data_IF_017668920529
#
_entry.id   IF_017668920529
#
_cell.length_a   1.000
_cell.length_b   1.000
_cell.length_c   1.000
_cell.angle_alpha   90.00
_cell.angle_beta   90.00
_cell.angle_gamma   90.00
#
_symmetry.space_group_name_H-M   'P 1'
#
loop_
_entity.id
_entity.type
_entity.pdbx_description
1 polymer ?
#
# COMPACT_ATOMS: atom_id res chain seq x y z
N UNK A 1 -2.45 -17.27 12.14
CA UNK A 1 -3.00 -18.60 13.66
C UNK A 1 -3.95 -17.05 14.29
N UNK A 2 -5.32 -17.86 13.90
CA UNK A 2 -6.67 -17.06 14.56
C UNK A 2 -7.00 -18.14 15.51
N UNK A 3 -6.53 -17.35 16.76
CA UNK A 3 -7.26 -18.37 17.99
C UNK A 3 -8.38 -17.51 17.96
N UNK A 4 -9.83 -18.26 17.40
CA UNK A 4 -10.80 -18.07 17.12
C UNK A 4 -11.27 -17.71 18.74
N UNK A 5 -11.94 -16.94 19.34
CA UNK A 5 -12.03 -16.76 21.13
C UNK A 5 -13.48 -17.44 21.29
N UNK A 6 -14.46 -17.35 20.42
CA UNK A 6 -15.81 -18.08 20.10
C UNK A 6 -15.52 -19.39 20.65
N UNK A 7 -14.44 -19.93 19.95
CA UNK A 7 -14.36 -21.72 19.77
C UNK A 7 -13.41 -22.05 21.07
N UNK A 8 -12.92 -21.24 21.53
CA UNK A 8 -12.28 -21.57 23.03
C UNK A 8 -13.15 -21.60 24.05
N UNK A 9 -14.49 -20.80 24.42
CA UNK A 9 -15.10 -20.81 25.24
C UNK A 9 -16.82 -21.16 25.46
N UNK A 10 -17.06 -21.72 24.18
CA UNK A 10 -18.14 -22.31 24.02
C UNK A 10 -18.89 -22.77 25.50
N UNK A 11 -18.13 -23.63 26.18
CA UNK A 11 -18.87 -24.41 27.52
C UNK A 11 -18.77 -23.15 28.62
N UNK A 12 -18.00 -22.26 28.60
CA UNK A 12 -18.42 -21.27 30.19
C UNK A 12 -19.38 -20.19 30.11
N UNK A 13 -19.29 -19.91 31.51
CA UNK A 13 -20.55 -18.91 31.67
C UNK A 13 -19.65 -17.51 31.42
N UNK A 14 -20.45 -16.76 30.76
CA UNK A 14 -19.54 -15.41 29.83
C UNK A 14 -18.75 -14.89 31.09
N UNK A 15 -19.18 -14.50 32.45
CA UNK A 15 -18.58 -14.04 33.66
C UNK A 15 -17.97 -15.03 34.56
N UNK A 16 -17.39 -16.19 33.78
CA UNK A 16 -16.67 -17.01 34.53
C UNK A 16 -14.84 -16.36 35.07
N UNK A 17 -14.61 -16.55 36.60
CA UNK A 17 -13.30 -16.18 36.32
C UNK A 17 -11.84 -16.60 35.62
N UNK A 18 -12.23 -17.80 35.30
CA UNK A 18 -11.22 -18.58 34.23
C UNK A 18 -11.39 -18.02 33.02
N UNK A 19 -12.92 -17.56 32.33
CA UNK A 19 -12.91 -16.92 30.96
C UNK A 19 -12.32 -15.18 30.88
N UNK A 20 -11.80 -14.58 32.37
CA UNK A 20 -11.67 -13.75 32.58
C UNK A 20 -10.32 -13.54 32.61
N UNK A 21 -9.33 -14.38 33.10
CA UNK A 21 -7.96 -14.94 33.30
C UNK A 21 -7.57 -15.57 31.45
N UNK A 22 -8.26 -16.19 30.87
CA UNK A 22 -7.78 -16.26 29.41
C UNK A 22 -7.94 -15.13 28.46
N UNK A 23 -9.16 -14.37 28.71
CA UNK A 23 -8.62 -12.82 28.11
C UNK A 23 -7.65 -12.12 28.40
N UNK A 24 -7.30 -11.90 29.52
CA UNK A 24 -6.36 -11.00 30.29
C UNK A 24 -5.04 -12.03 29.57
N UNK A 25 -4.83 -12.91 29.24
CA UNK A 25 -3.33 -13.90 28.57
C UNK A 25 -3.53 -13.65 27.54
N UNK A 26 -4.77 -13.92 26.49
CA UNK A 26 -4.75 -13.72 24.75
C UNK A 26 -4.56 -11.76 24.88
N UNK A 27 -4.97 -11.09 25.64
CA UNK A 27 -4.45 -9.76 25.64
C UNK A 27 -3.28 -9.50 25.78
N UNK A 28 -2.90 -10.14 26.79
CA UNK A 28 -1.27 -9.88 27.05
C UNK A 28 -0.23 -10.66 25.87
N UNK A 29 -0.96 -11.60 25.14
CA UNK A 29 -0.13 -12.08 23.84
C UNK A 29 -0.31 -11.27 22.85
N UNK A 30 -1.74 -11.29 22.81
CA UNK A 30 -1.65 -9.62 21.43
C UNK A 30 -0.77 -8.24 21.43
N UNK A 31 -1.14 -7.68 22.88
CA UNK A 31 -0.04 -6.75 22.88
C UNK A 31 1.36 -6.65 22.42
N UNK A 32 1.97 -8.20 22.95
CA UNK A 32 3.08 -8.75 23.09
C UNK A 32 3.58 -9.06 21.34
N UNK A 33 2.59 -9.10 20.80
CA UNK A 33 2.67 -9.65 19.61
C UNK A 33 2.66 -9.03 18.77
N UNK A 34 1.96 -7.78 19.02
CA UNK A 34 1.38 -6.04 18.02
C UNK A 34 2.55 -5.58 18.63
N UNK A 35 3.45 -5.32 19.53
CA UNK A 35 4.66 -4.46 19.96
C UNK A 35 5.78 -5.17 19.48
N UNK A 36 5.99 -6.61 19.04
CA UNK A 36 7.33 -7.03 18.30
C UNK A 36 6.98 -6.32 16.85
N UNK A 37 5.72 -6.82 16.02
CA UNK A 37 5.33 -6.25 15.27
C UNK A 37 5.63 -5.03 14.63
N UNK A 38 5.28 -3.59 15.65
CA UNK A 38 6.00 -2.41 16.03
C UNK A 38 7.23 -2.42 15.70
N UNK A 39 8.00 -3.15 16.33
CA UNK A 39 9.47 -3.13 16.43
C UNK A 39 9.89 -3.27 15.09
N UNK A 40 9.64 -4.58 14.67
CA UNK A 40 10.25 -4.96 13.55
C UNK A 40 10.02 -4.42 12.13
N UNK A 41 8.79 -3.83 12.03
CA UNK A 41 8.06 -3.37 11.48
C UNK A 41 9.03 -1.59 11.12
N UNK A 42 9.80 -1.01 11.88
CA UNK A 42 10.60 -0.26 12.03
C UNK A 42 10.17 1.22 12.51
N UNK A 43 8.97 0.81 13.67
CA UNK A 43 8.09 1.66 14.34
C UNK A 43 9.40 3.19 14.61
N UNK A 44 10.39 2.25 15.32
CA UNK A 44 11.65 3.41 15.92
C UNK A 44 12.49 4.14 14.96
N UNK A 45 12.87 3.12 13.99
CA UNK A 45 13.72 3.70 13.08
C UNK A 45 13.34 4.95 12.35
N UNK A 46 14.48 5.68 12.02
CA UNK A 46 14.27 7.52 11.07
C UNK A 46 14.46 6.66 9.81
N UNK A 47 13.00 7.64 8.74
CA UNK A 47 12.89 7.23 7.40
C UNK A 47 14.04 8.28 7.22
N UNK A 48 15.33 7.87 6.71
CA UNK A 48 16.82 8.34 5.50
C UNK A 48 16.12 8.29 4.24
N UNK A 49 16.27 9.81 4.22
CA UNK A 49 15.98 9.66 2.64
C UNK A 49 17.23 10.52 1.89
N UNK A 50 17.43 9.50 0.59
CA UNK A 50 18.76 9.80 -0.30
C UNK A 50 17.93 10.13 -1.18
N UNK A 51 18.55 11.40 -2.46
CA UNK A 51 18.77 11.47 -3.97
C UNK A 51 18.74 10.11 -4.39
N UNK A 52 18.13 9.82 -5.55
CA UNK A 52 18.44 8.73 -5.99
C UNK A 52 17.89 8.42 -7.53
N UNK A 53 17.98 6.98 -8.40
CA UNK A 53 17.24 7.40 -9.65
C UNK A 53 15.97 6.00 -9.29
N UNK A 54 14.60 6.68 -10.14
CA UNK A 54 13.99 5.79 -10.12
C UNK A 54 13.79 4.90 -11.84
N UNK A 55 13.99 3.30 -11.94
CA UNK A 55 14.63 3.04 -12.78
C UNK A 55 13.96 2.91 -14.07
N UNK A 56 12.57 3.51 -13.98
CA UNK A 56 11.60 3.63 -15.54
C UNK A 56 11.57 2.35 -15.97
N UNK A 57 10.82 2.34 -17.15
CA UNK A 57 10.38 0.70 -17.78
C UNK A 57 8.79 0.92 -18.13
N UNK A 58 8.55 -0.20 -19.00
CA UNK A 58 6.84 -0.72 -18.83
C UNK A 58 6.04 -0.97 -18.02
N UNK A 59 5.20 -0.02 -17.40
CA UNK A 59 4.95 -0.62 -16.43
C UNK A 59 3.61 -1.45 -16.83
N UNK A 60 3.16 -2.31 -16.37
CA UNK A 60 2.01 -3.14 -16.41
C UNK A 60 1.07 -3.65 -15.49
N UNK A 61 0.05 -3.30 -15.06
CA UNK A 61 -0.38 -3.08 -13.49
C UNK A 61 -2.09 -2.91 -13.98
N UNK A 62 -2.81 -3.49 -12.78
CA UNK A 62 -3.98 -3.32 -12.18
C UNK A 62 -3.95 -2.02 -11.37
N UNK A 63 -5.33 -1.11 -11.43
CA UNK A 63 -5.49 0.39 -10.38
C UNK A 63 -6.68 -0.48 -9.62
N UNK A 64 -6.85 -0.01 -8.17
CA UNK A 64 -7.99 0.02 -7.35
C UNK A 64 -7.89 1.46 -6.62
N UNK A 65 -9.06 1.47 -5.93
CA UNK A 65 -9.76 2.59 -5.15
C UNK A 65 -10.12 2.33 -3.51
N UNK A 66 -9.33 1.87 -2.69
CA UNK A 66 -9.22 0.95 -1.50
C UNK A 66 -8.16 1.70 -0.40
N UNK A 67 -8.21 1.28 0.67
CA UNK A 67 -7.35 1.53 1.69
C UNK A 67 -5.75 0.67 1.45
N UNK A 68 -4.59 1.85 1.67
CA UNK A 68 -3.08 1.71 0.87
C UNK A 68 -2.61 0.13 1.34
N UNK A 69 -3.17 -0.57 2.70
CA UNK A 69 -2.84 -1.57 3.89
C UNK A 69 -3.64 -2.58 2.66
N UNK A 70 -4.71 -2.57 1.16
CA UNK A 70 -5.34 -3.64 0.49
C UNK A 70 -4.25 -3.77 -0.77
N UNK A 71 -2.97 -2.74 -1.04
CA UNK A 71 -1.94 -3.01 -2.27
C UNK A 71 -1.23 -3.91 -2.38
N UNK A 72 -0.95 -4.64 -0.92
CA UNK A 72 -0.56 -5.68 -0.36
C UNK A 72 -0.70 -6.98 -1.01
N UNK A 73 -2.09 -6.85 -1.02
CA UNK A 73 -2.92 -8.06 -1.74
C UNK A 73 -2.84 -7.99 -3.26
N UNK A 74 -3.27 -7.22 -4.04
CA UNK A 74 -2.88 -6.93 -5.61
C UNK A 74 -1.43 -7.67 -6.04
N UNK A 75 -0.55 -7.02 -4.94
CA UNK A 75 0.77 -7.28 -5.70
C UNK A 75 0.60 -9.09 -5.97
N UNK A 76 -0.07 -9.44 -4.58
CA UNK A 76 0.76 -11.01 -4.49
C UNK A 76 -0.19 -11.35 -5.67
N UNK A 77 -1.88 -10.75 -5.64
CA UNK A 77 -2.46 -11.32 -7.12
C UNK A 77 -1.60 -11.27 -8.31
N UNK A 78 -0.78 -10.26 -8.64
CA UNK A 78 -0.01 -9.77 -9.58
C UNK A 78 0.96 -10.81 -9.99
N UNK A 79 2.18 -11.28 -9.16
CA UNK A 79 2.91 -12.34 -8.77
C UNK A 79 2.08 -13.46 -9.21
N UNK A 80 1.28 -13.91 -8.54
CA UNK A 80 0.73 -15.05 -8.97
C UNK A 80 0.40 -15.07 -10.46
N UNK A 81 -0.32 -14.34 -10.84
CA UNK A 81 -0.64 -14.54 -12.74
C UNK A 81 0.39 -14.05 -13.53
N UNK A 82 1.35 -13.75 -12.96
CA UNK A 82 2.67 -13.85 -13.58
C UNK A 82 3.58 -14.69 -13.23
N UNK A 83 3.28 -15.75 -12.39
CA UNK A 83 3.91 -17.04 -12.12
C UNK A 83 5.69 -16.24 -11.17
N UNK A 84 5.50 -14.80 -10.71
CA UNK A 84 6.55 -14.57 -9.89
C UNK A 84 6.90 -15.23 -8.97
N UNK A 85 8.37 -15.62 -8.88
CA UNK A 85 8.98 -16.42 -7.41
C UNK A 85 9.16 -15.19 -6.63
N UNK A 86 9.05 -15.25 -5.15
CA UNK A 86 9.24 -14.56 -4.29
C UNK A 86 10.82 -14.07 -4.48
N UNK A 87 11.44 -14.46 -4.67
CA UNK A 87 13.22 -13.96 -5.34
C UNK A 87 13.05 -13.34 -5.96
N UNK A 88 11.70 -12.92 -6.94
CA UNK A 88 11.94 -11.52 -7.83
C UNK A 88 11.12 -10.35 -7.60
N UNK A 89 11.04 -10.17 -6.53
CA UNK A 89 9.78 -9.57 -6.36
C UNK A 89 10.71 -8.44 -5.84
N UNK A 90 11.88 -8.06 -5.82
CA UNK A 90 12.39 -6.81 -5.01
C UNK A 90 13.01 -5.78 -6.23
N UNK A 91 12.82 -6.21 -7.67
CA UNK A 91 13.05 -4.73 -8.79
C UNK A 91 12.10 -5.00 -9.73
N UNK A 92 10.55 -6.02 -9.92
CA UNK A 92 9.83 -5.99 -10.38
C UNK A 92 8.49 -5.72 -10.33
N UNK A 93 7.96 -6.18 -9.09
CA UNK A 93 6.71 -6.01 -8.18
C UNK A 93 7.09 -4.61 -7.78
N UNK A 94 5.90 -3.64 -7.88
CA UNK A 94 5.64 -1.82 -8.02
C UNK A 94 4.20 -1.91 -7.72
N UNK A 95 4.16 -0.81 -6.04
CA UNK A 95 2.84 -0.48 -5.69
C UNK A 95 3.10 0.98 -6.02
N UNK A 96 2.28 1.76 -6.81
CA UNK A 96 2.75 3.34 -7.13
C UNK A 96 1.23 3.78 -6.46
N UNK A 97 1.06 4.69 -5.42
CA UNK A 97 0.33 5.11 -4.52
C UNK A 97 0.33 6.57 -5.11
N UNK A 98 -0.94 6.95 -5.42
CA UNK A 98 -1.05 8.01 -6.45
C UNK A 98 -2.09 9.30 -5.88
N UNK A 99 -1.87 9.24 -4.46
CA UNK A 99 -2.71 10.27 -3.68
C UNK A 99 -1.72 10.41 -2.35
N UNK A 100 -1.98 11.75 -1.89
CA UNK A 100 -1.60 12.19 -0.77
C UNK A 100 -2.88 11.48 0.75
N UNK A 101 -1.71 10.87 1.66
CA UNK A 101 -3.00 10.15 2.96
C UNK A 101 -3.16 10.85 3.32
N UNK A 102 -2.33 12.16 3.19
CA UNK A 102 -3.38 13.03 4.54
C UNK A 102 -4.81 13.89 4.25
N UNK A 103 -4.78 13.89 3.12
CA UNK A 103 -5.99 14.10 2.34
C UNK A 103 -7.19 13.89 1.87
N UNK A 104 -6.69 12.14 1.07
CA UNK A 104 -7.73 11.44 0.79
C UNK A 104 -8.32 10.67 2.07
N UNK A 105 -9.35 10.43 1.93
CA UNK A 105 -10.28 9.91 3.06
C UNK A 105 -9.86 8.32 3.07
N UNK A 106 -9.71 7.53 3.61
CA UNK A 106 -9.56 5.98 4.24
C UNK A 106 -10.64 5.54 2.74
N UNK A 107 -10.05 4.58 2.20
CA UNK A 107 -11.51 3.80 1.38
C UNK A 107 -11.64 4.03 -0.03
N UNK A 108 -11.12 5.46 -0.24
CA UNK A 108 -10.98 6.51 -1.61
C UNK A 108 -9.80 6.59 -2.13
N UNK A 109 -8.43 5.92 -1.24
CA UNK A 109 -6.94 6.28 -1.83
C UNK A 109 -6.65 4.78 -2.94
N UNK A 110 -6.36 5.83 -4.04
CA UNK A 110 -5.84 5.20 -5.26
C UNK A 110 -4.40 4.64 -5.21
N UNK A 111 -4.45 3.51 -5.95
CA UNK A 111 -3.47 2.82 -5.57
C UNK A 111 -3.17 1.65 -7.06
N UNK A 112 -2.24 1.37 -7.67
CA UNK A 112 -1.58 0.72 -8.78
C UNK A 112 -0.56 0.05 -8.58
N UNK A 113 -0.95 -1.44 -8.48
CA UNK A 113 -0.39 -2.56 -8.43
C UNK A 113 0.17 -3.31 -9.81
N UNK A 114 1.90 -3.05 -9.92
CA UNK A 114 2.14 -3.80 -11.51
C UNK A 114 3.53 -4.68 -11.37
N UNK A 115 3.65 -4.55 -12.39
CA UNK A 115 5.04 -4.88 -12.91
C UNK A 115 5.89 -3.79 -13.71
N UNK A 116 6.73 -3.65 -13.16
CA UNK A 116 8.14 -2.81 -13.94
C UNK A 116 8.74 -3.58 -14.61
N UNK A 117 8.70 -3.61 -15.97
CA UNK A 117 9.50 -4.25 -17.02
C UNK A 117 10.45 -3.29 -17.81
N UNK A 118 11.59 -4.58 -17.46
CA UNK A 118 12.61 -3.56 -18.75
C UNK A 118 12.39 -4.63 -20.18
N UNK A 119 13.18 -4.13 -21.00
CA UNK A 119 12.72 -4.40 -22.36
C UNK A 119 12.77 -5.76 -23.14
N UNK A 120 13.49 -6.43 -22.09
CA UNK A 120 13.54 -8.15 -22.46
C UNK A 120 12.19 -8.38 -21.56
N UNK A 121 11.91 -8.28 -20.35
CA UNK A 121 10.61 -8.49 -19.60
C UNK A 121 9.35 -8.09 -20.26
N UNK A 122 9.41 -6.80 -21.08
CA UNK A 122 8.05 -6.28 -21.47
C UNK A 122 7.93 -7.08 -22.51
N UNK A 123 8.50 -7.94 -23.25
CA UNK A 123 8.20 -9.31 -24.32
C UNK A 123 8.01 -10.43 -24.19
N UNK A 124 8.44 -10.67 -22.48
CA UNK A 124 7.68 -11.75 -22.09
C UNK A 124 6.43 -12.09 -21.11
N UNK A 125 7.01 -10.82 -20.32
CA UNK A 125 5.32 -10.84 -19.66
C UNK A 125 4.28 -10.15 -20.04
N UNK A 126 4.57 -8.83 -20.80
CA UNK A 126 3.48 -8.19 -21.24
C UNK A 126 2.19 -8.42 -21.52
N UNK A 127 2.65 -9.71 -22.73
CA UNK A 127 1.50 -10.63 -23.62
C UNK A 127 0.56 -11.61 -22.94
N UNK A 128 1.51 -11.72 -21.95
CA UNK A 128 0.96 -12.65 -21.23
C UNK A 128 -0.24 -12.31 -20.25
N UNK A 129 0.26 -11.41 -19.38
CA UNK A 129 -0.60 -10.61 -18.44
C UNK A 129 -1.74 -10.02 -19.33
N UNK A 130 -1.47 -9.41 -20.40
CA UNK A 130 -2.68 -8.57 -20.91
C UNK A 130 -3.55 -9.13 -21.36
N UNK A 131 -2.97 -10.58 -21.82
CA UNK A 131 -4.16 -11.65 -22.25
C UNK A 131 -5.44 -12.09 -21.29
N UNK A 132 -4.81 -11.96 -20.26
CA UNK A 132 -5.56 -12.17 -19.12
C UNK A 132 -6.98 -11.22 -18.84
N UNK A 133 -7.06 -10.49 -19.66
CA UNK A 133 -7.98 -9.15 -19.87
C UNK A 133 -9.19 -10.08 -20.32
N UNK A 134 -8.81 -10.79 -21.31
CA UNK A 134 -9.95 -11.55 -22.36
C UNK A 134 -10.56 -12.89 -21.71
N UNK A 135 -9.86 -13.18 -20.51
CA UNK A 135 -10.11 -14.44 -19.85
C UNK A 135 -11.26 -14.84 -18.82
N UNK A 136 -11.90 -13.39 -18.78
CA UNK A 136 -12.02 -13.39 -17.19
C UNK A 136 -13.62 -13.44 -17.18
N UNK A 137 -13.50 -14.53 -16.05
CA UNK A 137 -15.68 -14.57 -15.82
C UNK A 137 -15.81 -13.32 -15.30
N UNK A 138 -17.26 -13.16 -15.66
CA UNK A 138 -18.08 -11.74 -14.92
C UNK A 138 -17.99 -11.76 -13.20
N UNK A 139 -18.27 -10.97 -12.89
CA UNK A 139 -18.71 -10.36 -11.50
C UNK A 139 -19.46 -11.49 -10.72
N UNK A 140 -18.73 -12.41 -9.88
CA UNK A 140 -19.86 -12.94 -8.50
C UNK A 140 -19.77 -12.51 -7.20
N UNK A 141 -21.43 -12.06 -6.94
CA UNK A 141 -21.32 -11.64 -6.10
C UNK A 141 -20.68 -12.70 -4.74
N UNK A 142 -20.26 -11.74 -3.54
CA UNK A 142 -19.08 -12.78 -2.45
C UNK A 142 -18.08 -13.16 -2.76
N UNK A 143 -17.53 -12.87 -3.62
CA UNK A 143 -16.02 -12.84 -4.09
C UNK A 143 -14.94 -12.81 -3.63
N UNK A 144 -14.46 -13.56 -3.07
CA UNK A 144 -12.82 -13.58 -2.19
C UNK A 144 -12.24 -11.69 -2.47
N UNK A 145 -11.00 -11.01 -1.61
CA UNK A 145 -10.90 -9.78 -2.32
C UNK A 145 -9.62 -10.34 -3.18
N UNK A 146 -8.89 -11.20 -3.31
CA UNK A 146 -8.00 -11.91 -4.09
C UNK A 146 -9.03 -12.42 -5.49
N UNK A 147 -10.25 -12.91 -5.68
CA UNK A 147 -10.88 -12.79 -6.46
C UNK A 147 -11.08 -11.92 -7.53
N UNK A 148 -11.66 -10.66 -6.61
CA UNK A 148 -12.11 -9.66 -6.89
C UNK A 148 -10.89 -9.05 -7.74
N UNK A 149 -9.76 -8.91 -7.45
CA UNK A 149 -8.40 -8.54 -8.14
C UNK A 149 -8.16 -9.26 -9.75
N UNK A 150 -8.50 -11.04 -9.08
CA UNK A 150 -7.93 -11.38 -10.39
C UNK A 150 -9.14 -11.50 -11.94
N UNK A 151 -10.53 -11.46 -11.32
CA UNK A 151 -11.73 -11.19 -12.47
C UNK A 151 -12.05 -9.93 -12.76
N UNK A 152 -12.12 -8.91 -11.86
CA UNK A 152 -12.36 -7.59 -11.96
C UNK A 152 -11.32 -6.79 -12.55
N UNK A 153 -10.15 -6.37 -12.05
CA UNK A 153 -9.35 -5.61 -12.74
C UNK A 153 -8.53 -5.07 -13.38
N UNK A 154 -8.82 -5.01 -14.57
CA UNK A 154 -7.95 -4.91 -15.68
C UNK A 154 -6.36 -4.21 -15.81
N UNK A 155 -5.97 -5.28 -16.51
CA UNK A 155 -4.12 -4.78 -16.80
C UNK A 155 -4.64 -3.70 -17.88
N UNK A 156 -3.29 -2.35 -17.05
CA UNK A 156 -3.46 -1.57 -17.90
C UNK A 156 -2.09 -1.73 -18.15
N UNK A 157 -1.18 -0.60 -19.21
CA UNK A 157 0.22 -0.90 -19.60
C UNK A 157 0.75 0.92 -19.75
N UNK A 158 1.52 1.42 -19.28
CA UNK A 158 2.28 2.86 -19.53
C UNK A 158 3.88 2.86 -19.44
N UNK A 159 4.37 3.52 -20.48
CA UNK A 159 5.36 3.64 -19.91
C UNK A 159 6.27 4.68 -18.44
N UNK A 160 6.86 4.28 -18.19
CA UNK A 160 7.42 5.36 -16.73
C UNK A 160 8.95 5.75 -16.85
N UNK A 161 9.24 7.10 -16.86
CA UNK A 161 10.59 7.41 -17.07
C UNK A 161 11.81 7.10 -16.06
N UNK A 162 12.57 6.77 -16.49
CA UNK A 162 13.57 6.48 -15.45
C UNK A 162 14.21 8.07 -14.75
N UNK A 163 13.72 8.48 -13.67
CA UNK A 163 14.10 10.68 -13.45
C UNK A 163 14.71 10.34 -12.12
N UNK A 164 15.31 11.31 -11.26
CA UNK A 164 16.20 11.46 -10.39
C UNK A 164 14.33 11.28 -9.19
N UNK A 165 14.61 10.78 -8.56
CA UNK A 165 14.10 10.92 -7.22
C UNK A 165 14.21 10.74 -5.64
N UNK A 166 13.49 11.05 -5.26
CA UNK A 166 14.02 10.73 -3.43
C UNK A 166 13.44 9.31 -3.44
N UNK A 167 14.37 8.99 -2.61
CA UNK A 167 14.37 7.07 -1.96
C UNK A 167 14.43 6.95 -0.69
N UNK A 168 13.85 6.32 -0.24
CA UNK A 168 14.10 5.19 1.08
C UNK A 168 13.94 3.97 1.26
N UNK A 169 14.77 3.62 2.07
CA UNK A 169 14.66 1.97 2.31
C UNK A 169 14.60 2.20 3.69
N UNK A 170 13.03 1.56 3.76
CA UNK A 170 12.27 1.12 5.19
C UNK A 170 12.53 -0.47 5.71
N UNK A 171 12.67 -1.02 6.87
CA UNK A 171 11.87 -1.89 7.05
C UNK A 171 10.12 -2.25 6.54
N UNK A 172 10.46 -4.09 6.93
CA UNK A 172 8.81 -4.45 6.21
C UNK A 172 9.12 -5.83 6.62
N UNK A 173 7.86 -6.20 7.29
CA UNK A 173 7.30 -7.47 7.66
C UNK A 173 6.36 -7.98 7.20
N UNK A 174 5.65 -7.59 5.52
CA UNK A 174 4.55 -8.10 4.85
C UNK A 174 3.11 -8.43 5.89
N UNK A 175 3.25 -7.46 6.76
CA UNK A 175 2.05 -7.47 7.74
C UNK A 175 1.40 -5.99 7.48
N UNK A 176 0.25 -6.05 7.98
CA UNK A 176 -0.32 -4.98 8.33
C UNK A 176 -0.13 -3.66 9.07
N UNK A 177 0.76 -4.41 9.94
CA UNK A 177 1.29 -3.25 11.00
C UNK A 177 2.84 -2.03 9.98
N UNK A 178 3.80 -2.98 9.15
CA UNK A 178 4.21 -2.40 8.00
C UNK A 178 3.43 -1.53 7.31
N UNK A 179 2.25 -1.62 6.43
CA UNK A 179 1.47 -0.88 5.73
C UNK A 179 1.35 0.49 6.61
N UNK A 180 0.90 -0.22 7.82
CA UNK A 180 0.59 1.13 8.26
C UNK A 180 1.68 2.39 8.46
N UNK A 181 2.77 2.12 8.98
CA UNK A 181 3.85 2.70 8.88
C UNK A 181 4.47 3.04 8.25
N UNK A 182 4.16 2.44 6.69
CA UNK A 182 4.61 3.23 5.29
C UNK A 182 3.68 4.41 5.46
N UNK A 183 2.40 4.00 5.64
CA UNK A 183 1.43 5.05 4.87
C UNK A 183 1.41 5.82 6.18
N UNK A 184 1.45 5.77 7.50
CA UNK A 184 1.64 7.00 8.30
C UNK A 184 2.79 7.87 8.93
N UNK A 185 4.14 7.31 8.34
CA UNK A 185 5.55 7.98 8.90
C UNK A 185 6.36 7.64 7.42
N UNK A 186 6.54 6.72 6.39
CA UNK A 186 7.27 6.91 5.69
C UNK A 186 6.86 7.49 4.78
N UNK A 187 5.63 7.93 4.11
CA UNK A 187 5.15 8.68 2.73
C UNK A 187 5.02 9.97 2.91
N UNK A 188 4.50 10.24 4.62
CA UNK A 188 4.64 11.79 4.58
C UNK A 188 5.92 12.92 4.74
N UNK A 189 6.74 11.69 5.48
CA UNK A 189 8.32 12.42 5.04
C UNK A 189 8.54 12.24 3.95
N UNK A 190 8.23 11.69 2.97
CA UNK A 190 8.79 11.27 1.45
C UNK A 190 8.18 12.20 0.41
N UNK A 191 6.81 12.94 0.98
CA UNK A 191 6.19 13.62 -0.21
C UNK A 191 6.30 14.73 0.50
N UNK A 192 6.26 14.99 2.17
CA UNK A 192 7.54 16.23 2.16
C UNK A 192 8.36 16.64 1.20
N UNK A 193 9.44 15.49 1.83
CA UNK A 193 10.82 15.89 1.12
C UNK A 193 10.64 16.25 -0.54
N UNK A 194 9.85 15.72 -1.30
CA UNK A 194 9.43 15.86 -2.47
C UNK A 194 9.10 17.23 -2.95
N UNK A 195 8.29 17.71 -2.23
CA UNK A 195 7.69 19.30 -2.44
C UNK A 195 8.50 20.46 -2.41
N UNK A 196 9.79 20.00 -1.23
CA UNK A 196 10.90 20.93 -0.84
C UNK A 196 12.07 20.94 -1.68
N UNK A 197 12.34 20.09 -2.59
CA UNK A 197 13.42 19.60 -3.43
C UNK A 197 12.81 19.03 -4.74
N UNK A 198 11.44 19.00 -5.24
CA UNK A 198 11.32 19.20 -6.30
C UNK A 198 11.21 20.03 -7.09
N UNK A 199 10.77 19.68 -8.85
CA UNK A 199 10.87 21.03 -9.85
C UNK A 199 9.33 21.56 -9.24
N UNK A 200 9.22 22.92 -9.62
CA UNK A 200 7.85 23.68 -9.17
C UNK A 200 6.70 22.28 -10.31
N UNK A 201 5.99 22.63 -10.15
CA UNK A 201 4.54 21.83 -10.41
C UNK A 201 4.56 20.37 -10.87
N UNK A 202 5.95 19.82 -9.99
CA UNK A 202 5.58 18.30 -9.94
C UNK A 202 4.50 17.71 -9.17
N UNK A 203 4.37 17.00 -9.49
CA UNK A 203 3.18 16.23 -8.51
C UNK A 203 3.25 14.82 -7.84
N UNK A 204 3.70 14.97 -6.36
CA UNK A 204 4.86 13.57 -5.52
C UNK A 204 3.76 12.41 -5.61
N UNK A 205 4.28 11.50 -6.21
CA UNK A 205 3.71 9.78 -6.36
C UNK A 205 4.75 9.07 -6.04
N UNK A 206 4.58 8.34 -4.62
CA UNK A 206 5.29 7.43 -3.78
C UNK A 206 5.05 5.79 -4.70
N UNK A 207 6.33 5.37 -5.44
CA UNK A 207 5.96 3.77 -6.10
C UNK A 207 6.76 3.24 -4.81
N UNK A 208 6.62 2.36 -4.51
CA UNK A 208 7.27 1.09 -3.78
C UNK A 208 7.23 -0.57 -4.13
N UNK A 209 8.64 -0.69 -4.02
CA UNK A 209 8.97 -2.11 -4.48
C UNK A 209 9.40 -3.07 -2.73
N UNK A 210 9.33 -4.11 -2.87
CA UNK A 210 9.38 -4.81 -1.38
C UNK A 210 10.47 -5.98 -1.64
N UNK A 211 11.41 -6.31 -0.91
CA UNK A 211 12.07 -7.36 -1.00
C UNK A 211 11.87 -8.12 0.23
N UNK A 212 11.14 -9.19 0.01
CA UNK A 212 10.64 -10.26 1.20
C UNK A 212 11.83 -10.65 1.37
N UNK A 213 12.72 -11.17 0.90
CA UNK A 213 13.92 -12.21 1.59
C UNK A 213 15.09 -10.95 2.45
N UNK A 214 15.17 -9.93 2.01
CA UNK A 214 15.35 -8.60 2.85
C UNK A 214 14.71 -7.99 3.99
N UNK A 215 13.40 -8.26 3.99
CA UNK A 215 12.67 -7.51 4.86
C UNK A 215 12.70 -6.32 5.12
N UNK A 216 12.90 -6.07 3.75
CA UNK A 216 13.35 -4.27 3.17
C UNK A 216 12.14 -4.02 2.13
N UNK A 217 11.58 -2.44 2.11
CA UNK A 217 10.77 -1.94 0.87
C UNK A 217 11.90 -0.79 0.86
N UNK A 218 11.85 -0.63 -0.62
CA UNK A 218 12.54 0.76 -1.34
C UNK A 218 11.21 1.26 -1.90
N UNK A 219 11.38 2.98 -1.15
CA UNK A 219 10.36 3.27 -1.44
C UNK A 219 11.09 4.84 -2.70
N UNK A 220 10.14 5.30 -3.57
CA UNK A 220 10.45 6.20 -4.86
C UNK A 220 9.66 7.20 -4.88
N UNK A 221 9.85 8.10 -4.28
CA UNK A 221 9.35 9.66 -4.70
C UNK A 221 10.21 10.34 -6.02
N UNK A 222 9.15 10.66 -7.32
CA UNK A 222 9.78 11.02 -8.56
C UNK A 222 10.23 12.71 -8.23
N UNK A 223 11.86 13.79 -8.11
CA UNK A 223 11.24 14.40 -8.04
C UNK A 223 11.30 15.74 -9.14
N UNK A 224 11.14 14.89 -10.01
CA UNK A 224 11.17 15.89 -11.69
C UNK A 224 9.99 14.56 -12.45
N UNK A 225 9.10 15.38 -13.52
CA UNK A 225 8.24 14.29 -14.31
C UNK A 225 7.15 13.72 -13.52
N UNK A 226 6.52 14.50 -12.65
CA UNK A 226 5.53 13.71 -11.56
C UNK A 226 4.25 12.97 -11.54
N UNK A 227 4.01 14.03 -12.84
CA UNK A 227 2.63 13.53 -13.71
C UNK A 227 2.96 12.32 -14.89
N UNK A 228 3.84 12.57 -15.26
CA UNK A 228 3.98 10.91 -15.66
C UNK A 228 4.03 9.59 -15.25
N UNK A 229 3.71 9.56 -13.68
CA UNK A 229 3.88 8.54 -12.61
C UNK A 229 2.06 8.42 -11.74
N UNK A 230 1.79 9.62 -12.36
CA UNK A 230 0.15 9.55 -12.50
C UNK A 230 -0.72 8.38 -13.18
N UNK A 231 0.23 7.56 -14.04
CA UNK A 231 -0.72 6.82 -14.71
C UNK A 231 -1.98 6.92 -15.94
N UNK A 232 -1.85 8.41 -16.28
CA UNK A 232 -3.14 9.20 -16.76
C UNK A 232 -4.10 9.53 -16.22
N UNK A 233 -4.31 8.69 -14.37
CA UNK A 233 -5.40 9.72 -13.46
C UNK A 233 -4.60 11.12 -13.14
N UNK A 234 -6.05 11.76 -13.14
CA UNK A 234 -6.33 13.31 -12.22
C UNK A 234 -5.18 13.02 -10.97
N UNK A 235 -4.76 14.43 -10.65
CA UNK A 235 -3.62 14.90 -9.51
C UNK A 235 -4.82 14.52 -8.30
N UNK A 236 -3.85 14.40 -7.38
CA UNK A 236 -4.92 14.10 -5.88
C UNK A 236 -5.70 15.33 -5.21
N UNK A 237 -5.50 16.38 -5.98
CA UNK A 237 -6.56 17.82 -6.08
C UNK A 237 -7.43 17.54 -6.64
N UNK A 238 -7.60 17.46 -8.13
CA UNK A 238 -8.48 17.08 -9.19
C UNK A 238 -9.72 16.24 -8.62
N UNK A 239 -8.84 14.88 -8.25
CA UNK A 239 -9.54 13.86 -7.89
C UNK A 239 -10.28 14.19 -6.17
N UNK A 240 -9.65 14.47 -5.30
CA UNK A 240 -10.56 15.10 -4.40
C UNK A 240 -11.65 16.44 -4.43
N UNK A 241 -11.63 17.16 -5.49
CA UNK A 241 -12.29 17.57 -5.91
C UNK A 241 -13.89 17.21 -6.50
N UNK A 242 -13.69 16.06 -7.17
CA UNK A 242 -14.47 14.90 -7.79
C UNK A 242 -15.09 14.15 -7.01
N UNK A 243 -14.68 13.66 -5.48
CA UNK A 243 -15.31 13.20 -4.53
C UNK A 243 -16.53 13.84 -4.20
N UNK A 244 -18.20 12.79 -4.15
CA UNK A 244 -18.79 13.80 -3.51
C UNK A 244 -18.99 14.70 -2.26
N UNK A 245 -19.07 15.45 -2.08
CA UNK A 245 -19.49 16.47 -1.38
C UNK A 245 -20.37 15.15 -0.21
N UNK A 246 -19.81 15.00 1.03
CA UNK A 246 -20.87 14.19 1.91
C UNK A 246 -21.38 15.20 2.67
N UNK A 247 -22.56 15.31 2.53
CA UNK A 247 -23.45 16.35 3.14
C UNK A 247 -24.07 16.07 4.67
N UNK A 248 -23.67 16.32 5.41
CA UNK A 248 -23.47 16.25 6.57
C UNK A 248 -22.64 15.38 8.18
N UNK A 249 -21.99 14.76 6.65
CA UNK A 249 -20.93 13.38 7.78
C UNK A 249 -19.56 14.07 7.92
N UNK A 250 -19.26 13.93 9.48
CA UNK A 250 -18.02 14.01 10.52
C UNK A 250 -16.58 14.30 9.31
N UNK A 251 -16.31 15.96 9.67
CA UNK A 251 -15.07 15.75 9.21
C UNK A 251 -14.05 15.38 9.15
N UNK A 252 -13.30 14.17 8.97
CA UNK A 252 -12.15 13.07 8.73
C UNK A 252 -11.35 14.16 9.49
N UNK A 253 -10.66 15.47 8.65
CA UNK A 253 -9.47 16.49 8.84
C UNK A 253 -10.07 16.71 10.78
N UNK A 254 -11.17 17.05 11.45
CA UNK A 254 -11.32 17.30 12.85
C UNK A 254 -11.36 16.23 13.43
N UNK A 255 -11.63 15.11 13.36
CA UNK A 255 -11.32 13.50 13.82
C UNK A 255 -9.90 13.61 13.94
N UNK A 256 -9.13 13.51 12.74
CA UNK A 256 -7.39 13.45 11.91
C UNK A 256 -7.01 14.45 13.74
N UNK A 257 -7.53 15.77 13.22
CA UNK A 257 -6.83 16.70 14.70
C UNK A 257 -7.09 16.35 16.11
N UNK A 258 -8.47 15.66 16.45
CA UNK A 258 -8.50 15.03 17.66
C UNK A 258 -7.45 13.94 17.87
N UNK A 259 -7.57 12.83 17.34
CA UNK A 259 -6.42 12.16 17.21
C UNK A 259 -5.23 13.22 17.01
N UNK A 260 -5.31 13.66 16.47
CA UNK A 260 -3.29 13.98 17.05
C UNK A 260 -3.28 14.92 18.21
N UNK A 261 -4.26 15.56 18.85
CA UNK A 261 -4.35 15.66 20.76
C UNK A 261 -4.14 14.75 21.05
N UNK A 262 -4.79 13.79 21.09
CA UNK A 262 -4.68 12.84 21.69
C UNK A 262 -3.48 11.31 21.68
N UNK A 263 -3.00 11.48 20.32
CA UNK A 263 -1.46 10.61 20.26
C UNK A 263 -0.37 11.67 19.65
N UNK A 264 0.58 12.45 20.43
CA UNK A 264 1.06 13.12 19.97
C UNK A 264 2.05 13.01 19.19
N UNK A 265 2.36 11.75 18.97
CA UNK A 265 3.38 11.20 18.53
C UNK A 265 3.23 11.24 16.63
N UNK A 266 1.98 11.61 16.52
CA UNK A 266 1.16 11.84 15.07
C UNK A 266 1.82 13.02 14.65
N UNK A 267 3.18 13.22 14.70
CA UNK A 267 3.81 14.76 14.29
C UNK A 267 3.56 15.06 12.82
#
# INVERSE_FOLDING_TARGET
MSFNYHELTMNEPRDSPGRRKQYLVICTIGVAVFGNSLINSGFFNEVKISEGVFPGGEFVYKSDFRDYAASASMIRSVAEEGSIKTEQYDDLLYTFYLDDTSVIPSGKQRFSGGMLLDKQQTKEFKPTLMALNEQRPGYEEGASATALYQNLLHYESCSVPSVDAAVANFPFTNGFVSALIHDFKVFPAMLKYAREHGEEGNHPVIATTCSIKQGMCTHYVPLVKGSKFLLGKPTTKDYLDSLPKIDGGIDWADVYKGLKKVIPFLK
#
